data_IF_871268328246
#
_entry.id   IF_871268328246
#
_cell.length_a   1.000
_cell.length_b   1.000
_cell.length_c   1.000
_cell.angle_alpha   90.00
_cell.angle_beta   90.00
_cell.angle_gamma   90.00
#
_symmetry.space_group_name_H-M   'P 1'
#
loop_
_entity.id
_entity.type
_entity.pdbx_description
1 polymer ?
#
# COMPACT_ATOMS: atom_id res chain seq x y z
N UNK A 1 -5.29 13.33 16.50
CA UNK A 1 -5.67 12.00 17.13
C UNK A 1 -5.52 11.70 15.39
N UNK A 2 -4.29 11.01 14.93
CA UNK A 2 -3.71 10.78 13.56
C UNK A 2 -4.31 9.76 12.87
N UNK A 3 -5.15 9.66 12.68
CA UNK A 3 -5.79 7.93 12.26
C UNK A 3 -5.15 7.84 11.01
N UNK A 4 -4.24 6.46 11.42
CA UNK A 4 -3.69 5.74 9.94
C UNK A 4 -4.57 4.98 9.20
N UNK A 5 -4.39 4.43 7.51
CA UNK A 5 -4.99 3.75 7.03
C UNK A 5 -3.80 2.32 6.64
N UNK A 6 -4.04 0.95 6.68
CA UNK A 6 -2.57 0.17 6.18
C UNK A 6 -3.36 -0.44 4.98
N UNK A 7 -2.90 -0.91 4.44
CA UNK A 7 -2.92 -1.89 3.18
C UNK A 7 -2.01 -2.33 2.48
N UNK A 8 -1.84 -3.58 2.62
CA UNK A 8 -0.68 -3.86 2.50
C UNK A 8 0.45 -3.98 3.04
N UNK A 9 1.90 -3.31 2.41
CA UNK A 9 3.17 -2.78 2.98
C UNK A 9 3.16 -1.70 3.30
N UNK A 10 2.16 -0.80 3.23
CA UNK A 10 1.83 1.06 3.29
C UNK A 10 1.17 0.94 4.07
N UNK A 11 2.05 2.00 4.80
CA UNK A 11 0.89 3.13 6.01
C UNK A 11 0.63 4.12 5.11
N UNK A 12 -1.04 4.72 5.43
CA UNK A 12 -1.05 6.03 5.02
C UNK A 12 -1.44 6.71 6.49
N UNK A 13 -1.00 8.40 6.36
CA UNK A 13 -1.47 8.97 7.19
C UNK A 13 -2.98 9.64 6.91
N UNK A 14 -3.59 9.72 7.64
CA UNK A 14 -4.75 10.61 7.07
C UNK A 14 -4.52 12.19 7.92
N UNK A 15 -5.38 13.43 8.04
CA UNK A 15 -5.15 14.68 7.79
C UNK A 15 -3.34 15.27 7.19
N UNK A 16 -3.00 14.49 6.39
CA UNK A 16 -1.88 15.11 5.55
C UNK A 16 -2.24 15.69 4.01
N UNK A 17 -3.79 16.22 4.15
CA UNK A 17 -4.17 16.69 2.99
C UNK A 17 -4.54 16.13 1.53
N UNK A 18 -4.92 14.32 2.25
CA UNK A 18 -5.56 13.35 1.05
C UNK A 18 -6.45 13.08 2.39
N UNK A 19 -8.05 13.05 1.24
CA UNK A 19 -9.08 12.67 1.73
C UNK A 19 -9.30 10.82 1.84
N UNK A 20 -9.73 10.39 2.81
CA UNK A 20 -9.53 8.79 2.83
C UNK A 20 -9.37 7.78 1.97
N UNK A 21 -10.47 7.84 0.90
CA UNK A 21 -10.46 7.50 -0.40
C UNK A 21 -9.58 7.47 -1.34
N UNK A 22 -8.81 9.28 -1.22
CA UNK A 22 -7.66 8.90 -2.58
C UNK A 22 -6.46 8.60 -1.35
N UNK A 23 -6.77 8.37 -0.05
CA UNK A 23 -5.42 7.80 0.38
C UNK A 23 -5.34 6.00 -0.07
N UNK A 24 -6.86 5.17 0.11
CA UNK A 24 -6.44 3.88 -0.10
C UNK A 24 -6.98 3.85 -1.21
N UNK A 25 -6.93 4.07 -2.26
CA UNK A 25 -6.65 4.19 -3.51
C UNK A 25 -5.20 4.27 -3.77
N UNK A 26 -4.39 5.58 -3.22
CA UNK A 26 -2.83 5.81 -3.47
C UNK A 26 -2.30 4.64 -3.09
N UNK A 27 -2.99 3.98 -1.77
CA UNK A 27 -1.67 2.73 -1.21
C UNK A 27 -2.30 1.84 -2.29
N UNK A 28 -3.17 1.73 -2.46
CA UNK A 28 -2.99 -0.01 -3.88
C UNK A 28 -2.02 0.62 -4.49
N UNK A 29 -2.45 1.72 -5.14
CA UNK A 29 -1.19 2.15 -6.54
C UNK A 29 0.05 1.98 -6.16
N UNK A 30 0.09 2.41 -5.17
CA UNK A 30 1.69 2.40 -3.97
C UNK A 30 2.39 0.90 -4.32
N UNK A 31 0.96 0.10 -4.10
CA UNK A 31 1.67 -1.55 -4.24
C UNK A 31 1.70 -2.15 -5.54
N UNK A 32 1.57 -1.24 -6.49
CA UNK A 32 1.27 -1.65 -8.10
C UNK A 32 0.19 -2.21 -8.89
N UNK A 33 -0.87 -1.57 -7.92
CA UNK A 33 -2.29 -2.20 -8.84
C UNK A 33 -2.54 -1.47 -9.65
N UNK A 34 -3.40 -1.82 -10.95
CA UNK A 34 -3.81 -0.98 -12.05
C UNK A 34 -5.42 -0.66 -11.16
N UNK A 35 -5.62 0.76 -11.85
CA UNK A 35 -6.84 0.86 -11.30
C UNK A 35 -8.72 0.16 -11.45
N UNK A 36 -7.64 -0.66 -12.43
CA UNK A 36 -9.21 -1.91 -12.73
C UNK A 36 -9.12 -2.98 -11.53
N UNK A 37 -7.90 -3.50 -11.38
CA UNK A 37 -7.73 -4.22 -10.09
C UNK A 37 -8.11 -3.79 -9.04
N UNK A 38 -8.27 -2.01 -8.60
CA UNK A 38 -8.42 -1.49 -7.44
C UNK A 38 -9.70 -1.46 -7.54
N UNK A 39 -10.64 -1.05 -8.73
CA UNK A 39 -11.94 -1.13 -8.87
C UNK A 39 -12.79 -2.19 -8.81
N UNK A 40 -12.17 -3.52 -9.14
CA UNK A 40 -12.54 -4.45 -8.58
C UNK A 40 -12.45 -5.04 -6.83
N UNK A 41 -11.50 -4.75 -6.19
CA UNK A 41 -11.28 -4.79 -4.95
C UNK A 41 -12.35 -3.73 -4.06
N UNK A 42 -12.52 -2.83 -4.51
CA UNK A 42 -13.53 -1.62 -3.51
C UNK A 42 -14.87 -1.86 -4.42
N UNK A 43 -15.36 -2.49 -5.30
CA UNK A 43 -16.43 -2.55 -5.53
C UNK A 43 -16.94 -1.18 -6.02
N UNK A 44 -16.25 -0.33 -7.26
CA UNK A 44 -16.46 0.67 -7.50
C UNK A 44 -15.81 0.31 -9.11
N UNK A 45 -16.58 1.44 -9.79
CA UNK A 45 -16.73 1.53 -10.97
C UNK A 45 -14.60 2.27 -11.11
N UNK A 46 -13.95 1.76 -12.64
CA UNK A 46 -12.54 2.35 -12.86
C UNK A 46 -12.73 3.86 -12.79
N UNK A 47 -13.74 4.20 -13.72
CA UNK A 47 -13.65 5.45 -13.59
C UNK A 47 -13.40 6.30 -12.64
N UNK A 48 -14.35 6.30 -11.51
CA UNK A 48 -14.40 6.69 -9.99
C UNK A 48 -12.72 5.79 -9.40
N UNK A 49 -12.38 5.33 -9.47
CA UNK A 49 -10.70 5.47 -9.10
C UNK A 49 -9.56 6.15 -9.93
N UNK A 50 -9.95 6.56 -11.32
CA UNK A 50 -9.01 7.43 -12.10
C UNK A 50 -9.24 8.73 -11.24
N UNK A 51 -10.70 9.41 -11.36
CA UNK A 51 -11.05 10.48 -10.61
C UNK A 51 -10.76 10.94 -9.72
N UNK A 52 -10.68 10.32 -8.25
CA UNK A 52 -9.82 10.28 -7.11
C UNK A 52 -8.37 10.21 -6.86
N UNK A 53 -7.69 9.06 -8.21
CA UNK A 53 -6.39 9.51 -7.97
C UNK A 53 -6.16 10.78 -8.58
N UNK A 54 -7.10 11.25 -9.33
CA UNK A 54 -6.34 12.69 -10.21
C UNK A 54 -7.19 13.86 -9.72
N UNK A 55 -7.60 13.79 -8.33
CA UNK A 55 -7.92 14.75 -7.58
C UNK A 55 -6.73 14.31 -6.36
N UNK A 56 -6.10 13.64 -5.98
CA UNK A 56 -4.96 13.42 -5.15
C UNK A 56 -3.62 14.43 -6.15
N UNK A 57 -3.50 13.83 -7.17
CA UNK A 57 -2.65 14.50 -7.93
C UNK A 57 -2.86 16.01 -7.71
N UNK A 58 -4.08 16.64 -8.41
CA UNK A 58 -4.49 17.86 -7.82
C UNK A 58 -4.05 18.58 -6.82
N UNK A 59 -4.27 17.80 -5.76
CA UNK A 59 -4.24 18.03 -4.26
C UNK A 59 -2.57 18.10 -3.85
N UNK A 60 -1.77 16.92 -4.47
CA UNK A 60 -0.34 17.56 -4.09
C UNK A 60 0.03 17.75 -5.55
N UNK A 61 -0.16 18.31 -6.33
CA UNK A 61 0.12 19.50 -7.66
C UNK A 61 1.29 18.59 -8.83
N UNK A 62 0.44 17.37 -8.69
CA UNK A 62 1.60 16.49 -9.76
C UNK A 62 0.76 15.82 -10.71
N UNK A 63 1.77 15.90 -11.80
CA UNK A 63 0.69 15.56 -13.04
C UNK A 63 0.83 14.00 -13.42
N UNK A 64 1.44 13.13 -12.85
CA UNK A 64 1.81 11.55 -12.96
C UNK A 64 1.34 10.91 -11.61
N UNK A 65 0.79 9.45 -11.93
CA UNK A 65 0.53 8.59 -11.04
C UNK A 65 1.93 8.43 -10.18
N UNK A 66 3.12 7.86 -10.84
CA UNK A 66 4.26 7.35 -10.34
C UNK A 66 4.89 8.56 -9.95
N UNK A 67 4.83 10.23 -9.76
CA UNK A 67 5.02 11.25 -9.16
C UNK A 67 4.08 11.21 -8.21
N UNK A 68 2.63 11.10 -7.94
CA UNK A 68 2.12 11.26 -7.02
C UNK A 68 2.66 9.87 -6.08
N UNK A 69 3.00 9.25 -6.23
CA UNK A 69 3.51 8.66 -5.19
C UNK A 69 4.91 8.92 -4.27
N UNK A 70 5.84 9.12 -5.20
CA UNK A 70 7.29 10.02 -4.85
C UNK A 70 6.43 11.27 -4.11
N UNK A 71 5.61 11.49 -4.65
CA UNK A 71 5.27 13.19 -3.91
C UNK A 71 5.00 12.64 -2.08
N UNK A 72 4.22 11.62 -1.93
CA UNK A 72 3.32 11.07 -1.10
C UNK A 72 4.06 10.69 0.24
N UNK A 73 5.50 9.81 -0.92
CA UNK A 73 6.22 9.49 0.19
C UNK A 73 7.18 10.59 0.53
N UNK A 74 7.66 11.50 -0.01
CA UNK A 74 8.60 12.63 0.29
C UNK A 74 7.51 13.42 1.45
N UNK A 75 6.74 14.03 1.23
CA UNK A 75 5.61 14.51 2.43
C UNK A 75 5.06 13.28 4.00
N UNK A 76 5.63 11.96 3.86
CA UNK A 76 4.97 11.57 4.54
C UNK A 76 3.72 11.02 5.11
N UNK A 77 3.05 10.89 3.40
CA UNK A 77 1.45 10.61 3.58
C UNK A 77 1.43 9.07 3.50
N UNK A 78 2.08 8.60 2.42
CA UNK A 78 2.52 7.07 3.10
C UNK A 78 3.94 6.81 3.25
N UNK A 79 3.57 5.59 3.44
CA UNK A 79 5.25 5.03 4.47
C UNK A 79 5.13 3.77 3.52
N UNK A 80 6.48 3.36 3.45
CA UNK A 80 6.50 1.82 2.90
C UNK A 80 7.08 1.46 4.12
N UNK A 81 6.43 -0.06 5.12
CA UNK A 81 7.27 -0.67 5.83
C UNK A 81 7.51 -1.67 5.13
N UNK A 82 9.18 -1.14 5.53
CA UNK A 82 10.13 -2.02 5.09
C UNK A 82 10.38 -3.56 5.63
N UNK A 83 9.57 -4.82 4.83
CA UNK A 83 10.44 -5.94 5.49
C UNK A 83 11.26 -6.15 5.63
N UNK A 84 12.14 -5.75 6.45
CA UNK A 84 13.69 -6.13 7.00
C UNK A 84 13.02 -7.60 7.93
N UNK A 85 13.00 -8.79 6.59
CA UNK A 85 12.67 -9.74 7.46
C UNK A 85 13.42 -9.86 9.32
N UNK A 86 12.98 -9.77 9.99
CA UNK A 86 13.37 -10.14 11.55
C UNK A 86 14.52 -11.39 10.96
N UNK A 87 15.74 -10.80 11.59
CA UNK A 87 16.96 -11.84 11.63
C UNK A 87 16.72 -12.78 12.82
N UNK A 88 15.46 -12.82 13.02
CA UNK A 88 15.49 -14.17 14.18
C UNK A 88 14.24 -14.86 13.52
N UNK A 89 14.57 -15.13 12.47
CA UNK A 89 13.77 -16.00 11.86
C UNK A 89 14.67 -17.80 11.99
N UNK A 90 14.36 -17.91 13.30
CA UNK A 90 15.06 -19.92 13.33
C UNK A 90 14.42 -20.08 12.79
N UNK A 91 14.57 -21.19 11.48
CA UNK A 91 14.14 -22.28 11.08
C UNK A 91 13.70 -23.24 12.54
N UNK A 92 12.88 -23.12 12.61
CA UNK A 92 12.17 -24.75 13.91
C UNK A 92 12.91 -26.05 13.16
N UNK A 93 13.63 -26.45 13.46
CA UNK A 93 14.33 -27.70 13.08
C UNK A 93 13.05 -28.81 12.89
N UNK A 94 12.40 -28.81 11.95
CA UNK A 94 11.90 -30.22 11.49
C UNK A 94 12.37 -31.28 11.93
N UNK A 95 12.08 -31.82 12.94
CA UNK A 95 12.39 -33.28 14.04
C UNK A 95 12.35 -34.00 12.43
N UNK A 96 13.48 -34.43 11.73
CA UNK A 96 13.03 -35.33 10.16
C UNK A 96 13.71 -36.65 11.57
N UNK A 97 12.32 -37.67 12.14
CA UNK A 97 12.20 -38.67 12.80
C UNK A 97 12.64 -39.74 12.15
N UNK A 98 13.72 -39.76 12.18
CA UNK A 98 14.23 -41.76 11.63
C UNK A 98 13.60 -42.77 12.37
N UNK A 99 13.21 -43.04 11.88
CA UNK A 99 12.61 -44.90 12.06
C UNK A 99 13.16 -45.27 10.32
N UNK A 100 13.94 -45.34 10.20
CA UNK A 100 14.71 -46.61 9.20
C UNK A 100 14.13 -48.02 9.68
N UNK A 101 13.12 -48.79 9.23
CA UNK A 101 12.86 -50.24 9.74
C UNK A 101 13.77 -50.94 8.64
N UNK A 102 14.60 -51.84 9.67
CA UNK A 102 15.48 -52.72 8.63
C UNK A 102 15.10 -54.35 9.23
#
# INVERSE_FOLDING_TARGET
MDSTIKSGKWIGHLGRGLAPRELQFLLSVAQGFTAKQIARAFGVEPGTVAKRISSAMFKLGVTRQAALVAEAMRREIIVGQAACPDPQHRPTEESQNGVFIA
#
